data_IF_012449335135
#
_entry.id   IF_012449335135
#
_cell.length_a   1.000
_cell.length_b   1.000
_cell.length_c   1.000
_cell.angle_alpha   90.00
_cell.angle_beta   90.00
_cell.angle_gamma   90.00
#
_symmetry.space_group_name_H-M   'P 1'
#
loop_
_entity.id
_entity.type
_entity.pdbx_description
1 polymer ?
#
# COMPACT_ATOMS: atom_id res chain seq x y z
N UNK A 1 -14.11 -16.52 -10.55
CA UNK A 1 -13.70 -15.06 -10.24
C UNK A 1 -12.55 -15.22 -8.87
N UNK A 2 -10.90 -15.58 -9.94
CA UNK A 2 -10.11 -14.82 -8.06
C UNK A 2 -9.93 -13.67 -7.32
N UNK A 3 -10.89 -13.92 -5.93
CA UNK A 3 -11.09 -12.50 -5.16
C UNK A 3 -9.31 -11.84 -4.82
N UNK A 4 -8.89 -11.06 -4.65
CA UNK A 4 -7.76 -11.01 -4.27
C UNK A 4 -7.55 -10.02 -2.94
N UNK A 5 -7.68 -10.31 -1.92
CA UNK A 5 -7.97 -9.42 -0.53
C UNK A 5 -6.39 -9.29 0.09
N UNK A 6 -5.84 -7.92 0.05
CA UNK A 6 -4.29 -7.79 1.26
C UNK A 6 -4.88 -8.08 2.50
N UNK A 7 -4.66 -8.79 3.35
CA UNK A 7 -4.87 -8.32 4.79
C UNK A 7 -2.82 -7.89 5.18
N UNK A 8 -2.82 -6.73 5.77
CA UNK A 8 -1.83 -6.35 6.13
C UNK A 8 -1.39 -6.64 7.86
N UNK A 9 -1.16 -7.86 8.14
CA UNK A 9 -0.62 -8.32 9.16
C UNK A 9 0.09 -8.28 9.58
N UNK A 10 0.78 -6.90 10.41
CA UNK A 10 2.19 -6.83 10.81
C UNK A 10 2.02 -7.25 12.55
N UNK A 11 2.61 -8.49 12.80
CA UNK A 11 3.03 -9.16 13.92
C UNK A 11 4.18 -9.62 13.81
N UNK A 12 5.22 -8.82 15.48
CA UNK A 12 6.46 -8.93 15.00
C UNK A 12 7.02 -10.42 15.54
N UNK A 13 5.88 -11.34 15.78
CA UNK A 13 6.21 -13.07 15.50
C UNK A 13 6.55 -13.69 14.51
N UNK A 14 5.70 -13.01 13.41
CA UNK A 14 5.85 -13.54 12.16
C UNK A 14 6.80 -13.11 11.33
N UNK A 15 7.92 -12.29 11.69
CA UNK A 15 9.13 -11.74 10.93
C UNK A 15 9.86 -12.83 10.81
N UNK A 16 10.20 -13.66 12.25
CA UNK A 16 11.03 -14.45 12.19
C UNK A 16 10.48 -15.90 11.03
N UNK A 17 9.41 -15.91 11.14
CA UNK A 17 8.76 -17.35 10.56
C UNK A 17 8.84 -17.57 8.94
N UNK A 18 9.12 -15.81 8.60
CA UNK A 18 8.70 -15.89 7.06
C UNK A 18 10.38 -15.57 6.01
N UNK A 19 11.44 -15.05 6.90
CA UNK A 19 12.77 -14.69 6.71
C UNK A 19 12.93 -13.70 6.50
N UNK A 20 12.05 -12.72 6.50
CA UNK A 20 12.09 -10.59 5.85
C UNK A 20 12.66 -10.45 7.81
N UNK A 21 13.09 -9.16 7.45
CA UNK A 21 13.79 -8.45 7.87
C UNK A 21 12.69 -7.54 8.73
N UNK A 22 12.34 -6.98 8.25
CA UNK A 22 10.51 -5.62 8.42
C UNK A 22 9.18 -6.24 8.00
N UNK A 23 8.06 -5.62 8.56
CA UNK A 23 6.76 -5.82 8.12
C UNK A 23 6.82 -5.46 6.94
N UNK A 24 6.49 -6.63 6.18
CA UNK A 24 6.27 -6.87 4.43
C UNK A 24 5.00 -7.02 3.91
N UNK A 25 4.59 -6.60 2.95
CA UNK A 25 2.89 -7.01 2.55
C UNK A 25 2.87 -8.42 1.24
N UNK A 26 1.89 -9.38 2.28
CA UNK A 26 1.68 -10.88 1.38
C UNK A 26 0.44 -10.77 1.07
N UNK A 27 0.43 -11.73 0.12
CA UNK A 27 -1.09 -12.27 -0.53
C UNK A 27 -1.37 -13.86 -0.30
N UNK A 28 -2.59 -13.85 -0.13
CA UNK A 28 -3.26 -14.96 0.41
C UNK A 28 -4.32 -15.24 -0.92
N UNK A 29 -4.76 -16.20 -1.02
CA UNK A 29 -6.21 -16.28 -2.44
C UNK A 29 -6.95 -17.19 -1.19
N UNK A 30 -8.22 -17.20 -1.89
CA UNK A 30 -8.96 -18.11 -1.07
C UNK A 30 -10.29 -17.82 -2.23
N UNK A 31 -10.94 -19.04 -2.53
CA UNK A 31 -11.89 -19.64 -3.92
C UNK A 31 -13.31 -19.03 -2.96
N UNK A 32 -13.37 -19.11 -1.69
CA UNK A 32 -14.63 -18.74 -0.99
C UNK A 32 -15.06 -17.40 -0.06
N UNK A 33 -13.89 -16.62 0.60
CA UNK A 33 -13.77 -15.92 1.45
C UNK A 33 -13.46 -16.55 2.67
N UNK A 34 -13.71 -17.63 2.79
CA UNK A 34 -14.35 -17.87 4.11
C UNK A 34 -13.03 -18.46 4.70
N UNK A 35 -12.54 -19.49 4.05
CA UNK A 35 -11.69 -20.73 4.47
C UNK A 35 -9.69 -19.68 3.59
N UNK A 36 -9.21 -19.68 5.05
CA UNK A 36 -8.19 -19.25 4.82
C UNK A 36 -6.38 -19.67 5.56
N UNK A 37 -6.74 -20.37 6.82
CA UNK A 37 -5.77 -20.86 7.65
C UNK A 37 -4.86 -21.42 6.90
N UNK A 38 -5.36 -22.69 5.91
CA UNK A 38 -4.76 -23.69 4.85
C UNK A 38 -3.79 -22.86 3.87
N UNK A 39 -4.18 -22.02 3.06
CA UNK A 39 -3.56 -21.26 2.33
C UNK A 39 -2.15 -20.82 2.34
N UNK A 40 -1.42 -20.86 1.58
CA UNK A 40 -0.19 -20.34 1.36
C UNK A 40 0.16 -18.81 1.43
N UNK A 41 0.85 -17.88 2.02
CA UNK A 41 1.21 -16.51 2.04
C UNK A 41 2.12 -16.73 0.95
N UNK A 42 1.76 -15.66 0.14
CA UNK A 42 2.74 -15.45 -0.97
C UNK A 42 3.73 -13.59 -0.51
N UNK A 43 5.20 -13.67 -0.50
CA UNK A 43 5.07 -12.38 -0.16
C UNK A 43 5.23 -11.63 -1.57
N UNK A 44 4.69 -10.79 -1.78
CA UNK A 44 4.19 -9.64 -2.62
C UNK A 44 5.49 -8.52 -2.55
N UNK A 45 5.83 -7.84 -1.70
CA UNK A 45 6.83 -6.98 -2.10
C UNK A 45 7.66 -6.87 0.05
N UNK A 46 8.84 -6.77 -0.17
CA UNK A 46 9.54 -6.46 1.31
C UNK A 46 9.54 -5.12 1.27
N UNK A 47 10.02 -4.72 2.77
CA UNK A 47 10.21 -2.96 2.61
C UNK A 47 12.06 -3.11 2.26
N UNK A 48 12.12 -1.54 1.78
CA UNK A 48 13.25 -1.02 0.62
C UNK A 48 14.47 -0.52 2.23
N UNK A 49 15.50 -1.19 2.79
CA UNK A 49 16.40 -0.57 3.54
C UNK A 49 16.57 0.75 3.74
N UNK A 50 16.88 1.34 4.39
CA UNK A 50 17.05 2.71 4.70
C UNK A 50 16.48 3.43 3.86
N UNK A 51 15.29 3.50 3.53
CA UNK A 51 14.53 4.43 2.75
C UNK A 51 13.17 4.53 3.46
N UNK A 52 12.24 5.30 2.99
CA UNK A 52 10.66 5.84 3.42
C UNK A 52 9.83 4.70 4.00
N UNK A 53 9.85 3.50 3.25
CA UNK A 53 9.49 2.45 2.85
C UNK A 53 10.35 1.21 3.89
N UNK A 54 10.82 1.31 4.32
CA UNK A 54 11.74 0.41 5.24
C UNK A 54 10.49 -0.92 6.00
N UNK A 55 9.86 0.10 6.82
CA UNK A 55 8.55 -1.28 6.96
C UNK A 55 7.22 -0.64 6.03
N UNK A 56 6.77 -1.94 5.60
CA UNK A 56 5.42 -1.34 4.63
C UNK A 56 4.07 -2.51 5.30
N UNK A 57 3.04 -2.02 4.98
CA UNK A 57 1.47 -2.66 5.08
C UNK A 57 0.34 -2.50 4.09
N UNK A 58 -0.30 -3.10 3.89
CA UNK A 58 -1.28 -3.12 3.14
C UNK A 58 -1.89 -2.10 3.17
N UNK A 59 -2.82 -0.74 2.44
CA UNK A 59 -3.76 -0.11 3.02
C UNK A 59 -5.28 -0.27 2.66
N UNK A 60 -5.06 -0.08 1.05
CA UNK A 60 -6.87 0.53 0.29
C UNK A 60 -6.81 -0.89 -0.14
N UNK A 61 -8.19 -1.36 -0.82
CA UNK A 61 -8.52 -2.40 -1.05
C UNK A 61 -8.30 -2.01 -3.01
N UNK A 62 -7.52 -3.33 -3.89
CA UNK A 62 -7.14 -2.94 -4.97
C UNK A 62 -8.06 -2.81 -5.49
N UNK A 63 -7.59 -1.62 -6.97
CA UNK A 63 -8.43 -1.30 -8.11
C UNK A 63 -8.59 -1.74 -9.40
N UNK A 64 -9.37 -3.05 -10.29
CA UNK A 64 -9.01 -3.18 -11.13
C UNK A 64 -9.40 -2.44 -12.08
N UNK A 65 -7.76 -1.91 -12.97
CA UNK A 65 -7.85 -0.97 -14.03
C UNK A 65 -7.52 -1.67 -15.47
N UNK A 66 -7.22 -0.94 -16.23
CA UNK A 66 -6.70 -1.57 -17.61
C UNK A 66 -5.46 -1.86 -17.77
N UNK A 67 -4.74 -1.33 -16.91
CA UNK A 67 -3.31 -1.32 -16.60
C UNK A 67 -2.94 -2.48 -15.71
N UNK A 68 -3.64 -2.83 -14.91
CA UNK A 68 -3.48 -3.69 -13.87
C UNK A 68 -4.28 -3.57 -12.61
N UNK A 69 -3.89 -4.04 -11.02
CA UNK A 69 -4.37 -4.20 -10.09
C UNK A 69 -3.94 -2.93 -9.64
N UNK A 70 -4.44 -1.57 -9.29
CA UNK A 70 -4.17 -0.51 -8.79
C UNK A 70 -4.11 -0.99 -7.38
N UNK A 71 -2.93 -0.63 -6.31
CA UNK A 71 -3.04 -0.61 -5.01
C UNK A 71 -2.32 0.08 -4.15
N UNK A 72 -3.22 0.67 -3.13
CA UNK A 72 -1.91 1.66 -2.64
C UNK A 72 -1.93 1.23 -0.77
N UNK A 73 -0.16 1.63 -0.57
CA UNK A 73 0.58 0.68 0.85
C UNK A 73 0.72 2.54 1.32
N UNK A 74 1.33 1.98 3.07
CA UNK A 74 2.01 3.01 3.51
C UNK A 74 2.87 2.21 3.94
N UNK A 75 4.00 2.89 4.00
CA UNK A 75 5.40 3.00 4.09
C UNK A 75 5.87 3.65 5.40
N UNK A 76 6.84 3.44 6.35
CA UNK A 76 7.48 3.77 7.45
C UNK A 76 8.84 3.35 7.54
N UNK A 77 10.26 4.64 7.54
CA UNK A 77 11.30 4.25 7.91
C UNK A 77 11.16 3.94 9.42
N UNK A 78 12.47 3.00 9.50
CA UNK A 78 13.21 2.76 10.53
C UNK A 78 13.99 3.54 11.40
N UNK A 79 13.70 4.41 12.46
CA UNK A 79 14.67 4.73 13.56
C UNK A 79 14.21 6.45 12.90
N UNK A 80 14.12 7.27 13.95
CA UNK A 80 13.64 8.63 13.85
C UNK A 80 12.42 9.29 14.51
N UNK A 81 11.88 10.04 13.66
CA UNK A 81 10.02 10.30 13.01
C UNK A 81 9.65 9.44 12.83
N UNK A 82 8.77 8.32 13.49
CA UNK A 82 7.92 7.48 12.37
C UNK A 82 6.78 8.15 11.74
N UNK A 83 7.49 8.85 10.10
CA UNK A 83 6.44 9.21 9.48
C UNK A 83 5.38 8.36 8.48
N UNK A 84 4.53 8.09 8.60
CA UNK A 84 3.02 7.45 7.85
C UNK A 84 3.10 8.14 6.34
N UNK A 85 3.75 6.95 5.24
CA UNK A 85 3.77 7.91 3.75
C UNK A 85 2.93 6.56 2.43
N UNK A 86 2.84 7.09 2.16
CA UNK A 86 2.28 6.45 1.21
C UNK A 86 2.61 6.29 -0.45
N UNK A 87 2.18 4.86 -0.44
CA UNK A 87 2.83 4.30 -2.20
C UNK A 87 2.07 3.68 -2.77
N UNK A 88 2.60 3.72 -4.32
CA UNK A 88 1.32 3.14 -5.05
C UNK A 88 2.32 1.28 -5.50
N UNK A 89 1.54 0.27 -6.07
CA UNK A 89 1.84 -0.86 -6.70
C UNK A 89 1.10 -1.05 -7.94
N UNK A 90 1.70 -1.35 -8.77
CA UNK A 90 0.68 -1.96 -10.41
C UNK A 90 0.75 -3.16 -10.06
N UNK A 91 0.00 -4.17 -10.07
CA UNK A 91 0.70 -5.76 -9.54
C UNK A 91 -0.40 -6.54 -11.41
N UNK A 92 0.02 -6.91 -11.81
CA UNK A 92 -0.39 -7.84 -13.19
C UNK A 92 -1.83 -8.34 -13.13
N UNK A 93 -2.45 -8.43 -14.32
CA UNK A 93 -4.24 -8.65 -14.29
C UNK A 93 -4.02 -9.77 -13.87
N UNK A 94 -3.41 -10.52 -14.47
CA UNK A 94 -3.71 -12.37 -14.32
C UNK A 94 -2.79 -13.05 -13.06
N UNK A 95 -2.38 -12.37 -13.61
CA UNK A 95 -0.87 -13.21 -11.92
C UNK A 95 -0.71 -11.69 -10.79
N UNK A 96 -1.90 -11.46 -10.06
CA UNK A 96 -1.53 -10.19 -9.00
C UNK A 96 -0.15 -10.11 -8.24
N UNK A 97 0.68 -11.90 -7.95
CA UNK A 97 1.91 -11.78 -7.42
C UNK A 97 3.03 -11.25 -8.09
N UNK A 98 2.85 -10.81 -9.55
CA UNK A 98 3.77 -10.14 -10.00
C UNK A 98 3.44 -8.47 -9.67
N UNK A 99 4.88 -7.60 -9.37
CA UNK A 99 4.22 -6.45 -9.15
C UNK A 99 4.95 -5.80 -10.80
N UNK A 100 4.26 -5.12 -11.58
CA UNK A 100 4.90 -4.37 -12.87
C UNK A 100 5.38 -3.16 -12.06
N UNK A 101 4.77 -2.40 -11.53
CA UNK A 101 5.62 -1.44 -10.90
C UNK A 101 5.35 -1.27 -9.58
N UNK A 102 6.21 -0.18 -8.76
CA UNK A 102 6.29 0.26 -7.22
C UNK A 102 7.08 1.62 -7.54
N UNK A 103 6.31 2.60 -6.71
CA UNK A 103 6.51 4.27 -6.49
C UNK A 103 7.99 4.09 -5.98
N UNK A 104 8.97 4.78 -6.84
CA UNK A 104 10.59 5.09 -5.37
C UNK A 104 10.24 6.07 -4.00
N UNK A 105 9.82 7.05 -4.78
CA UNK A 105 9.07 7.46 -4.09
C UNK A 105 7.72 8.26 -3.36
N UNK A 106 7.46 8.79 -2.08
CA UNK A 106 5.99 8.22 -1.89
C UNK A 106 4.75 9.07 -2.41
N UNK A 107 3.94 9.07 -2.85
CA UNK A 107 2.75 9.61 -3.66
C UNK A 107 1.94 10.88 -2.90
N UNK A 108 2.06 10.73 -1.56
CA UNK A 108 1.50 11.44 -0.54
C UNK A 108 2.32 11.43 0.81
N UNK A 109 2.50 12.26 1.58
CA UNK A 109 3.29 12.59 2.78
C UNK A 109 2.77 13.21 3.47
N UNK A 110 3.04 13.58 5.11
CA UNK A 110 2.83 14.61 5.81
C UNK A 110 3.07 16.19 5.27
N UNK A 111 2.34 17.08 5.22
CA UNK A 111 2.02 18.41 4.68
C UNK A 111 1.63 19.28 5.83
N UNK A 112 0.14 19.03 6.00
CA UNK A 112 -0.64 19.86 6.51
C UNK A 112 -0.35 19.77 7.95
N UNK A 113 -1.09 20.51 8.60
CA UNK A 113 -1.44 20.44 10.05
C UNK A 113 -1.83 19.31 10.82
N UNK A 114 -3.34 19.17 10.13
CA UNK A 114 -4.30 17.82 10.31
C UNK A 114 -3.54 16.54 10.00
N UNK A 115 -2.42 16.68 9.43
CA UNK A 115 -1.54 15.37 8.89
C UNK A 115 -0.22 15.51 9.87
N UNK A 116 0.25 16.43 10.24
CA UNK A 116 1.52 16.88 11.51
C UNK A 116 1.31 16.77 12.96
N UNK A 117 -0.41 17.16 13.42
CA UNK A 117 -0.31 17.59 14.91
C UNK A 117 -1.69 16.70 15.23
N UNK A 118 -0.99 15.53 15.85
CA UNK A 118 -2.53 14.73 16.26
C UNK A 118 -1.95 13.58 17.66
N UNK A 119 -2.69 12.10 17.49
CA UNK A 119 -2.13 11.55 18.57
C UNK A 119 -0.94 10.83 17.82
N UNK A 120 -0.41 10.55 16.68
CA UNK A 120 0.51 10.21 15.74
C UNK A 120 1.02 11.01 15.39
N UNK A 121 1.61 12.00 15.40
CA UNK A 121 1.98 13.27 14.63
C UNK A 121 3.24 12.88 12.90
N UNK A 122 3.02 13.44 12.10
CA UNK A 122 3.65 12.91 10.78
C UNK A 122 2.91 11.95 9.99
N UNK A 123 1.48 11.45 9.87
CA UNK A 123 0.72 10.36 9.44
C UNK A 123 0.25 10.84 8.53
N UNK A 124 0.47 10.06 7.47
CA UNK A 124 -0.91 10.06 6.35
C UNK A 124 -1.41 8.46 5.88
N UNK A 125 -2.41 8.15 6.25
CA UNK A 125 -2.94 6.55 6.89
C UNK A 125 -4.03 6.08 5.57
N UNK A 126 -3.86 5.97 4.33
CA UNK A 126 -5.20 5.18 3.64
C UNK A 126 -5.67 4.61 4.17
N UNK A 127 -6.98 4.52 4.19
CA UNK A 127 -8.44 3.52 4.59
C UNK A 127 -9.23 3.02 3.55
N UNK A 128 -9.45 3.71 2.51
CA UNK A 128 -10.66 3.56 1.63
C UNK A 128 -10.35 4.43 0.05
N UNK A 129 -10.60 3.93 -0.61
CA UNK A 129 -10.55 4.54 -2.31
C UNK A 129 -11.65 4.23 -3.04
N UNK A 130 -11.93 4.95 -3.93
CA UNK A 130 -12.74 5.09 -4.59
C UNK A 130 -12.57 5.87 -5.92
N UNK A 131 -12.83 5.50 -7.49
CA UNK A 131 -12.75 6.17 -8.87
C UNK A 131 -14.12 6.58 -8.93
N UNK A 132 -14.25 7.98 -9.22
CA UNK A 132 -15.61 8.47 -9.88
C UNK A 132 -14.95 9.30 -11.16
N UNK A 133 -15.18 8.96 -12.35
CA UNK A 133 -15.35 9.84 -13.28
C UNK A 133 -13.86 10.37 -13.43
N UNK A 134 -12.79 9.14 -13.37
CA UNK A 134 -11.63 9.31 -14.05
C UNK A 134 -10.62 9.67 -12.83
N UNK A 135 -11.42 10.08 -11.86
CA UNK A 135 -10.32 10.65 -10.35
C UNK A 135 -10.33 9.86 -9.43
N UNK A 136 -9.67 9.37 -9.13
CA UNK A 136 -9.14 8.39 -7.61
C UNK A 136 -9.07 9.17 -6.56
N UNK A 137 -10.19 8.98 -5.61
CA UNK A 137 -10.43 9.84 -4.42
C UNK A 137 -9.89 8.45 -3.05
N UNK A 138 -8.48 9.03 -2.45
CA UNK A 138 -7.89 8.97 -1.45
C UNK A 138 -8.26 8.93 -0.34
N UNK A 139 -9.17 8.33 0.85
CA UNK A 139 -9.66 8.85 2.41
C UNK A 139 -8.82 8.33 3.08
N UNK A 140 -7.83 8.99 3.81
CA UNK A 140 -6.62 8.52 4.89
C UNK A 140 -7.26 9.38 6.34
N UNK A 141 -6.40 8.88 7.46
CA UNK A 141 -6.11 9.55 8.72
C UNK A 141 -5.28 10.30 8.69
N UNK A 142 -5.47 11.23 9.21
CA UNK A 142 -4.30 12.15 8.98
C UNK A 142 -4.12 12.25 11.01
N UNK A 143 -2.87 12.12 11.34
CA UNK A 143 -2.10 12.63 12.78
C UNK A 143 -2.94 11.69 13.51
N UNK A 144 -3.60 10.71 13.56
CA UNK A 144 -5.09 9.84 14.29
C UNK A 144 -5.86 10.66 14.92
N UNK A 145 -6.53 11.74 14.24
CA UNK A 145 -6.88 12.57 15.16
C UNK A 145 -8.12 13.21 14.01
N UNK A 146 -7.52 13.57 12.34
CA UNK A 146 -8.44 13.77 11.48
C UNK A 146 -8.53 12.40 10.28
N UNK A 147 -9.67 12.76 9.59
CA UNK A 147 -9.88 12.45 8.62
C UNK A 147 -9.73 13.31 7.21
N UNK A 148 -8.88 12.70 6.16
CA UNK A 148 -8.61 13.56 4.79
C UNK A 148 -9.28 12.84 3.97
N UNK A 149 -9.15 13.57 2.38
CA UNK A 149 -9.76 12.82 1.06
C UNK A 149 -8.09 13.66 0.48
N UNK A 150 -7.61 12.90 0.07
CA UNK A 150 -6.53 13.36 -1.59
C UNK A 150 -7.31 12.87 -2.90
N UNK A 151 -7.00 13.33 -3.87
CA UNK A 151 -7.13 12.99 -5.69
C UNK A 151 -5.92 13.76 -6.20
N UNK A 152 -6.41 12.80 -7.13
CA UNK A 152 -5.88 13.07 -8.62
C UNK A 152 -6.21 12.01 -9.82
N UNK A 153 -5.90 12.36 -10.98
CA UNK A 153 -6.28 11.80 -11.99
C UNK A 153 -6.20 10.17 -12.18
N UNK A 154 -6.71 9.23 -12.09
CA UNK A 154 -6.06 7.82 -12.37
C UNK A 154 -4.86 7.91 -13.73
N UNK A 155 -5.55 8.11 -14.64
CA UNK A 155 -4.80 8.32 -15.87
C UNK A 155 -3.40 8.82 -15.43
N UNK A 156 -3.18 9.70 -15.06
CA UNK A 156 -1.92 10.47 -14.41
C UNK A 156 -1.08 9.52 -13.69
N UNK A 157 -1.43 8.83 -12.10
CA UNK A 157 -0.94 7.85 -11.62
C UNK A 157 -1.02 6.53 -12.20
N UNK A 158 -1.57 5.88 -13.25
CA UNK A 158 -1.07 4.83 -13.57
C UNK A 158 -0.24 4.90 -15.02
N UNK A 159 -0.09 6.14 -15.90
CA UNK A 159 1.06 6.71 -16.70
C UNK A 159 2.55 7.00 -15.64
N UNK A 160 2.29 7.54 -14.62
CA UNK A 160 3.23 7.90 -13.86
C UNK A 160 4.00 5.95 -13.95
N UNK A 161 2.99 5.59 -13.28
CA UNK A 161 3.53 4.13 -12.82
C UNK A 161 4.15 3.33 -13.63
N UNK A 162 3.28 2.99 -14.75
CA UNK A 162 3.85 2.35 -15.97
C UNK A 162 5.19 3.06 -16.71
N UNK A 163 5.40 4.50 -16.70
CA UNK A 163 6.73 4.95 -17.30
C UNK A 163 8.03 5.04 -16.35
N UNK A 164 7.61 5.83 -15.33
CA UNK A 164 8.29 5.46 -14.45
C UNK A 164 8.58 4.86 -13.34
N UNK A 165 7.67 3.60 -13.00
CA UNK A 165 8.26 3.38 -11.76
C UNK A 165 8.37 2.25 -12.38
N UNK A 166 8.55 1.24 -13.43
CA UNK A 166 8.59 -0.32 -13.42
C UNK A 166 9.53 -0.64 -13.02
N UNK A 167 8.94 -2.34 -12.44
CA UNK A 167 10.20 -3.21 -11.69
C UNK A 167 10.31 -3.72 -13.01
N UNK A 168 12.02 -4.59 -13.25
CA UNK A 168 12.34 -5.48 -13.90
C UNK A 168 12.24 -6.60 -13.84
#
# INVERSE_FOLDING_TARGET
STRVRSSAASDVYKRQRYGVKYPSIWLKFSDDLLAWEDKPSHLLIAGREGTWEEKIGGSTPPILTEAGWLTLYHGVADGGTAEYRVGALLLDRENPLRVLARTPEPILEPEFFYETEGFYSHCVFPTGNVVVDGVLYVYYGGADKYVGVATCRLEELLNYLTEKCRCE
#
